data_IF_213918045600
#
_entry.id   IF_213918045600
#
_cell.length_a   1.000
_cell.length_b   1.000
_cell.length_c   1.000
_cell.angle_alpha   90.00
_cell.angle_beta   90.00
_cell.angle_gamma   90.00
#
_symmetry.space_group_name_H-M   'P 1'
#
loop_
_entity.id
_entity.type
_entity.pdbx_description
1 polymer ?
#
# COMPACT_ATOMS: atom_id res chain seq x y z
N UNK A 1 -9.30 -6.95 -25.24
CA UNK A 1 -8.05 -6.82 -24.98
C UNK A 1 -8.20 -6.80 -23.21
N UNK A 2 -7.69 -7.56 -22.62
CA UNK A 2 -8.16 -7.57 -20.76
C UNK A 2 -7.22 -6.47 -20.43
N UNK A 3 -7.32 -5.28 -19.80
CA UNK A 3 -6.40 -3.96 -19.48
C UNK A 3 -5.99 -4.92 -18.04
N UNK A 4 -4.84 -4.83 -18.42
CA UNK A 4 -3.77 -5.47 -17.15
C UNK A 4 -4.15 -4.43 -15.79
N UNK A 5 -5.08 -4.80 -15.14
CA UNK A 5 -5.11 -4.13 -14.21
C UNK A 5 -3.34 -3.96 -13.08
N UNK A 6 -2.73 -3.27 -13.44
CA UNK A 6 -1.41 -3.60 -12.35
C UNK A 6 -1.87 -2.61 -10.93
N UNK A 7 -1.71 -3.47 -10.02
CA UNK A 7 -2.24 -3.02 -8.99
C UNK A 7 -1.92 -1.53 -8.90
N UNK A 8 -3.33 -0.76 -9.31
CA UNK A 8 -3.11 0.85 -9.34
C UNK A 8 -2.99 1.59 -7.72
N UNK A 9 -3.71 1.07 -6.88
CA UNK A 9 -3.50 1.53 -5.02
C UNK A 9 -2.45 1.64 -4.68
N UNK A 10 -1.49 0.09 -4.81
CA UNK A 10 -0.39 -0.45 -3.89
C UNK A 10 0.71 0.36 -4.62
N UNK A 11 0.70 1.26 -6.02
CA UNK A 11 1.50 2.31 -6.48
C UNK A 11 1.31 2.78 -6.29
N UNK A 12 0.17 3.54 -5.63
CA UNK A 12 -0.23 4.90 -5.20
C UNK A 12 0.41 5.56 -3.61
N UNK A 13 0.12 4.24 -3.01
CA UNK A 13 0.52 3.91 -1.55
C UNK A 13 2.30 4.15 -1.37
N UNK A 14 2.67 3.35 -1.74
CA UNK A 14 4.25 3.51 -2.56
C UNK A 14 4.80 5.30 -3.00
N UNK A 15 4.49 5.45 -3.87
CA UNK A 15 4.70 6.75 -4.09
C UNK A 15 3.90 8.02 -3.13
N UNK A 16 2.69 7.70 -2.56
CA UNK A 16 2.88 8.71 -0.95
C UNK A 16 3.43 8.24 0.29
N UNK A 17 4.21 7.15 0.32
CA UNK A 17 5.17 6.95 1.29
C UNK A 17 6.54 7.43 0.76
N UNK A 18 6.91 7.53 -0.46
CA UNK A 18 8.35 8.14 -1.32
C UNK A 18 7.91 9.65 -1.03
N UNK A 19 6.74 9.96 -0.92
CA UNK A 19 6.53 11.34 -0.89
C UNK A 19 7.05 12.10 0.42
N UNK A 20 6.22 11.30 1.42
CA UNK A 20 6.45 11.89 2.38
C UNK A 20 8.25 11.47 3.21
N UNK A 21 8.41 10.39 2.92
CA UNK A 21 10.17 10.54 3.37
C UNK A 21 11.09 11.40 2.54
N UNK A 22 10.76 11.41 1.42
CA UNK A 22 11.52 13.01 0.77
C UNK A 22 11.24 14.45 1.52
N UNK A 23 10.01 14.20 1.93
CA UNK A 23 9.81 15.78 2.75
C UNK A 23 10.62 16.03 3.47
N UNK A 24 10.73 14.70 4.72
CA UNK A 24 11.04 14.56 6.30
C UNK A 24 12.52 14.95 5.78
N UNK A 25 13.49 13.87 4.87
CA UNK A 25 14.62 14.50 4.58
C UNK A 25 14.84 15.56 4.32
N UNK A 26 14.42 16.34 3.64
CA UNK A 26 14.45 18.09 3.22
C UNK A 26 13.92 18.69 4.43
N UNK A 27 13.53 18.56 5.50
CA UNK A 27 13.58 19.32 6.50
C UNK A 27 14.67 19.10 7.06
N UNK A 28 15.04 17.36 7.52
CA UNK A 28 16.29 17.05 8.09
C UNK A 28 17.40 17.52 7.19
N UNK A 29 17.33 18.26 5.73
CA UNK A 29 18.77 18.73 5.69
C UNK A 29 19.02 20.57 5.46
N UNK A 30 17.83 20.90 5.21
CA UNK A 30 17.25 22.58 6.28
C UNK A 30 18.35 22.54 7.11
N UNK A 31 18.50 21.92 7.91
CA UNK A 31 19.37 22.06 9.39
C UNK A 31 21.18 22.16 8.91
N UNK A 32 21.24 21.72 8.12
CA UNK A 32 22.75 21.43 7.93
C UNK A 32 23.24 22.29 6.29
N UNK A 33 22.44 23.03 6.11
CA UNK A 33 23.06 23.90 4.96
C UNK A 33 22.97 25.15 4.67
N UNK A 34 23.35 26.17 4.09
CA UNK A 34 23.52 27.74 3.49
C UNK A 34 21.43 28.15 3.70
N UNK A 35 21.62 29.47 4.09
CA UNK A 35 20.24 29.93 3.93
C UNK A 35 19.63 29.94 2.61
N UNK A 36 20.48 30.17 1.31
CA UNK A 36 20.41 30.29 0.11
C UNK A 36 20.07 29.31 -0.08
N UNK A 37 20.16 27.91 0.30
CA UNK A 37 20.03 26.54 -0.17
C UNK A 37 18.39 26.09 0.74
N UNK A 38 18.33 26.99 1.82
CA UNK A 38 17.23 26.82 2.47
C UNK A 38 16.04 26.80 1.80
N UNK A 39 16.25 28.08 1.13
CA UNK A 39 15.20 28.40 0.55
C UNK A 39 14.37 28.04 -1.32
N UNK A 40 15.84 27.56 -1.56
CA UNK A 40 15.37 26.33 -2.45
C UNK A 40 14.77 24.98 -1.84
N UNK A 41 15.03 24.85 -0.88
CA UNK A 41 14.60 23.91 -0.39
C UNK A 41 13.14 23.49 0.13
N UNK A 42 13.04 24.37 0.32
CA UNK A 42 11.37 24.96 0.82
C UNK A 42 10.39 25.00 -0.11
N UNK A 43 10.90 25.85 -1.05
CA UNK A 43 10.22 25.82 -2.69
C UNK A 43 9.82 24.56 -2.81
N UNK A 44 10.79 23.67 -3.01
CA UNK A 44 10.81 22.54 -3.18
C UNK A 44 9.66 21.26 -2.10
N UNK A 45 10.15 21.36 -1.11
CA UNK A 45 8.97 21.26 -0.11
C UNK A 45 7.38 21.09 -0.18
N UNK A 46 7.31 22.65 -0.32
CA UNK A 46 5.78 23.14 -0.64
C UNK A 46 5.36 22.53 -2.00
N UNK A 47 5.76 22.36 -3.36
CA UNK A 47 6.01 21.65 -4.05
C UNK A 47 5.08 20.62 -3.98
N UNK A 48 5.97 19.04 -3.00
CA UNK A 48 5.88 17.76 -2.83
C UNK A 48 4.90 17.69 -1.73
N UNK A 49 4.50 19.03 -0.36
CA UNK A 49 3.45 18.79 -0.16
C UNK A 49 1.87 19.10 -0.76
N UNK A 50 2.45 20.17 -1.80
CA UNK A 50 0.64 20.38 -2.88
C UNK A 50 0.38 19.19 -3.88
N UNK A 51 1.43 18.18 -3.87
CA UNK A 51 1.31 16.99 -4.62
C UNK A 51 0.79 16.05 -4.17
N UNK A 52 0.83 15.65 -2.78
CA UNK A 52 0.40 14.97 -1.76
C UNK A 52 -0.72 15.50 -1.88
N UNK A 53 -1.80 16.73 -1.28
CA UNK A 53 -3.14 16.86 -0.96
C UNK A 53 -3.58 16.68 -2.42
N UNK A 54 -3.16 16.99 -3.40
CA UNK A 54 -3.40 16.43 -4.53
C UNK A 54 -4.12 14.78 -5.04
N UNK A 55 -3.18 14.29 -4.54
CA UNK A 55 -3.09 13.04 -4.10
C UNK A 55 -4.31 12.14 -3.02
N UNK A 56 -3.95 13.08 -2.17
CA UNK A 56 -5.21 12.70 -0.73
C UNK A 56 -6.51 12.96 -1.29
N UNK A 57 -6.84 14.46 -2.12
CA UNK A 57 -7.95 14.85 -2.44
C UNK A 57 -8.35 14.08 -3.61
N UNK A 58 -8.05 13.22 -4.38
CA UNK A 58 -8.15 13.09 -5.63
C UNK A 58 -8.72 11.61 -4.79
N UNK A 59 -10.65 11.67 -5.31
CA UNK A 59 -11.50 10.52 -5.57
C UNK A 59 -10.47 9.57 -6.16
N UNK A 60 -10.28 8.52 -5.65
CA UNK A 60 -9.56 7.03 -6.10
C UNK A 60 -10.73 6.51 -6.27
N UNK A 61 -11.84 6.73 -7.34
CA UNK A 61 -12.69 6.41 -7.72
C UNK A 61 -12.34 4.84 -8.61
N UNK A 62 -11.60 4.01 -7.55
CA UNK A 62 -11.60 2.50 -7.74
C UNK A 62 -12.61 1.89 -8.56
N UNK A 63 -13.23 1.46 -9.29
CA UNK A 63 -13.86 1.40 -10.21
C UNK A 63 -14.27 0.09 -9.86
N UNK A 64 -13.73 -0.98 -9.59
CA UNK A 64 -13.56 -1.99 -8.20
C UNK A 64 -13.78 -1.89 -6.32
N UNK A 65 -15.23 -1.76 -6.10
CA UNK A 65 -15.27 -1.52 -4.94
C UNK A 65 -14.75 -2.90 -4.49
N UNK A 66 -14.25 -2.78 -3.02
CA UNK A 66 -13.37 -3.65 -2.04
C UNK A 66 -14.40 -5.10 -2.64
N UNK A 67 -15.80 -4.37 -2.00
CA UNK A 67 -17.09 -5.31 -2.23
C UNK A 67 -17.15 -5.95 -3.77
N UNK A 68 -16.58 -5.45 -4.62
CA UNK A 68 -16.57 -6.58 -5.96
C UNK A 68 -15.54 -7.22 -5.94
N UNK A 69 -14.25 -7.00 -5.01
CA UNK A 69 -12.87 -7.72 -5.20
C UNK A 69 -13.25 -8.82 -4.99
N UNK A 70 -13.99 -8.69 -3.45
CA UNK A 70 -14.42 -9.83 -2.39
C UNK A 70 -15.60 -10.85 -3.45
N UNK A 71 -15.90 -10.19 -3.88
CA UNK A 71 -17.65 -10.92 -4.60
C UNK A 71 -16.70 -11.91 -6.00
N UNK A 72 -15.98 -10.81 -6.44
CA UNK A 72 -15.00 -11.80 -7.63
C UNK A 72 -13.90 -13.18 -6.93
N UNK A 73 -13.55 -12.43 -5.95
CA UNK A 73 -12.40 -14.04 -5.59
C UNK A 73 -13.05 -14.49 -4.16
N UNK A 74 -14.49 -14.59 -4.18
CA UNK A 74 -15.25 -15.33 -3.52
C UNK A 74 -14.87 -16.81 -3.05
N UNK A 75 -14.70 -17.31 -4.22
CA UNK A 75 -13.92 -19.04 -4.55
C UNK A 75 -13.01 -19.25 -3.87
N UNK A 76 -11.98 -18.55 -4.62
CA UNK A 76 -10.55 -18.46 -3.92
C UNK A 76 -9.96 -18.26 -2.56
N UNK A 77 -10.92 -17.58 -1.89
CA UNK A 77 -10.49 -16.98 -0.68
C UNK A 77 -11.14 -18.12 0.17
N UNK A 78 -12.88 -18.44 -0.04
CA UNK A 78 -13.33 -19.55 0.33
C UNK A 78 -12.38 -21.01 0.61
N UNK A 79 -11.57 -21.27 -1.22
CA UNK A 79 -10.81 -22.39 -1.13
C UNK A 79 -9.65 -22.47 -0.29
N UNK A 80 -8.99 -20.57 -0.33
CA UNK A 80 -8.01 -20.24 0.74
C UNK A 80 -8.38 -20.65 2.68
N UNK A 81 -9.26 -20.17 2.82
CA UNK A 81 -9.88 -20.63 4.52
C UNK A 81 -10.04 -22.53 4.23
N UNK A 82 -10.32 -22.26 3.21
CA UNK A 82 -10.87 -24.46 3.65
C UNK A 82 -9.81 -25.49 3.35
N UNK A 83 -8.58 -24.82 2.65
CA UNK A 83 -7.52 -25.40 2.92
C UNK A 83 -6.92 -26.08 4.33
N UNK A 84 -6.48 -24.53 4.97
CA UNK A 84 -6.73 -24.98 6.86
C UNK A 84 -6.98 -25.92 7.83
N UNK A 85 -8.31 -25.43 7.31
CA UNK A 85 -9.60 -26.47 7.60
C UNK A 85 -9.41 -28.23 8.08
N UNK A 86 -8.77 -28.85 6.58
CA UNK A 86 -9.13 -29.92 6.09
C UNK A 86 -7.97 -30.78 6.51
N UNK A 87 -6.61 -30.15 6.51
CA UNK A 87 -5.54 -30.66 6.40
C UNK A 87 -4.85 -30.59 8.36
N UNK A 88 -5.52 -30.10 8.80
CA UNK A 88 -5.22 -30.22 10.61
C UNK A 88 -5.49 -31.58 11.63
N UNK A 89 -7.09 -32.27 10.92
CA UNK A 89 -7.59 -32.95 11.36
C UNK A 89 -7.20 -34.33 10.87
N UNK A 90 -6.30 -34.89 10.25
CA UNK A 90 -5.65 -35.82 9.47
C UNK A 90 -4.31 -36.53 10.42
N UNK A 91 -3.77 -35.58 11.11
CA UNK A 91 -2.25 -36.11 12.28
C UNK A 91 -2.72 -35.99 13.50
N UNK A 92 -4.37 -36.41 13.94
CA UNK A 92 -4.35 -36.82 15.35
C UNK A 92 -4.53 -38.39 14.95
N UNK A 93 -3.31 -38.91 14.59
CA UNK A 93 -2.86 -40.25 14.81
C UNK A 93 -2.94 -40.97 15.85
N UNK A 94 -3.43 -41.76 16.53
CA UNK A 94 -3.52 -41.94 17.79
C UNK A 94 -1.57 -42.94 18.00
N UNK A 95 -1.15 -42.03 18.94
CA UNK A 95 0.00 -43.13 19.53
C UNK A 95 -0.85 -43.48 20.74
N UNK A 96 -1.23 -44.54 20.77
CA UNK A 96 -1.69 -45.50 21.87
C UNK A 96 -0.50 -46.61 21.58
N UNK A 97 0.34 -46.27 22.77
CA UNK A 97 1.73 -47.11 23.06
C UNK A 97 0.96 -48.57 23.76
N UNK A 98 1.10 -49.42 23.10
CA UNK A 98 1.25 -50.76 23.73
C UNK A 98 1.95 -51.40 25.25
#
# INVERSE_FOLDING_TARGET
MASTYVYTLGVIVEQVEQIERSIKNMEQTMRHVSPATVDVIRSNKSQLEELLERIMNADVTSTFSLQAYIEVNKQCLQDCFSADYTNRLSTIGRTRRQ
#
